data_IF_540667312753
#
_entry.id   IF_540667312753
#
_cell.length_a   1.000
_cell.length_b   1.000
_cell.length_c   1.000
_cell.angle_alpha   90.00
_cell.angle_beta   90.00
_cell.angle_gamma   90.00
#
_symmetry.space_group_name_H-M   'P 1'
#
loop_
_entity.id
_entity.type
_entity.pdbx_description
1 polymer ?
#
# COMPACT_ATOMS: atom_id res chain seq x y z
N UNK A 1 -1.02 -16.22 -21.36
CA UNK A 1 -0.29 -14.94 -21.51
C UNK A 1 0.13 -14.36 -19.85
N UNK A 2 1.31 -13.89 -19.93
CA UNK A 2 1.72 -13.84 -19.18
C UNK A 2 1.35 -12.23 -18.52
N UNK A 3 0.77 -12.35 -17.12
CA UNK A 3 0.14 -11.41 -16.31
C UNK A 3 0.78 -9.87 -16.51
N UNK A 4 0.24 -9.26 -16.53
CA UNK A 4 1.00 -7.33 -16.40
C UNK A 4 2.23 -6.97 -15.45
N UNK A 5 2.02 -8.08 -14.37
CA UNK A 5 3.05 -7.91 -13.69
C UNK A 5 4.10 -8.65 -14.05
N UNK A 6 4.06 -9.92 -14.73
CA UNK A 6 5.33 -10.83 -15.50
C UNK A 6 6.02 -10.20 -16.45
N UNK A 7 4.92 -8.56 -17.04
CA UNK A 7 5.83 -7.26 -17.89
C UNK A 7 6.65 -6.79 -17.70
N UNK A 8 5.88 -6.70 -16.44
CA UNK A 8 6.82 -5.14 -16.06
C UNK A 8 7.93 -5.64 -15.10
N UNK A 9 8.07 -6.94 -13.91
CA UNK A 9 9.44 -7.42 -13.52
C UNK A 9 10.21 -7.10 -14.45
N UNK A 10 10.18 -7.79 -15.73
CA UNK A 10 11.52 -7.99 -17.08
C UNK A 10 12.06 -6.89 -17.03
N UNK A 11 11.17 -5.70 -16.76
CA UNK A 11 12.12 -4.42 -17.21
C UNK A 11 12.50 -3.40 -16.17
N UNK A 12 12.41 -3.60 -15.21
CA UNK A 12 12.80 -2.52 -13.65
C UNK A 12 12.34 -1.52 -13.39
N UNK A 13 11.08 -1.55 -14.09
CA UNK A 13 9.92 -0.54 -13.89
C UNK A 13 9.24 -0.71 -13.10
N UNK A 14 9.59 -1.21 -11.98
CA UNK A 14 9.00 -1.58 -10.65
C UNK A 14 9.44 -1.43 -9.59
N UNK A 15 8.76 -0.35 -8.47
CA UNK A 15 9.72 -0.69 -7.58
C UNK A 15 9.08 -1.09 -6.44
N UNK A 16 9.97 -2.27 -6.09
CA UNK A 16 9.31 -2.96 -4.91
C UNK A 16 9.64 -2.36 -3.36
N UNK A 17 8.66 -2.85 -2.76
CA UNK A 17 8.57 -2.19 -1.51
C UNK A 17 8.47 -3.29 -0.30
N UNK A 18 9.58 -3.66 0.75
CA UNK A 18 9.84 -4.76 1.35
C UNK A 18 8.90 -4.22 2.85
N UNK A 19 8.22 -5.69 3.68
CA UNK A 19 7.90 -5.66 4.71
C UNK A 19 8.61 -4.39 5.84
N UNK A 20 7.54 -3.81 6.82
CA UNK A 20 8.28 -2.47 7.44
C UNK A 20 8.96 -1.49 6.09
N UNK A 21 8.90 -1.25 5.23
CA UNK A 21 9.09 0.30 4.14
C UNK A 21 8.16 0.82 3.84
N UNK A 22 8.54 1.80 3.91
CA UNK A 22 7.83 2.86 3.25
C UNK A 22 8.83 3.78 1.98
N UNK A 23 7.80 3.61 0.87
CA UNK A 23 8.53 4.07 -0.56
C UNK A 23 7.81 5.13 -0.83
N UNK A 24 8.47 6.00 -1.84
CA UNK A 24 8.02 6.66 -2.78
C UNK A 24 8.41 6.81 -4.42
N UNK A 25 7.45 6.30 -5.22
CA UNK A 25 7.78 6.82 -6.82
C UNK A 25 7.54 7.96 -6.90
N UNK A 26 8.11 8.26 -8.06
CA UNK A 26 7.98 9.32 -9.27
C UNK A 26 7.63 8.77 -10.71
N UNK A 27 6.08 8.73 -10.81
CA UNK A 27 5.57 7.58 -12.40
C UNK A 27 6.42 7.40 -13.20
N UNK A 28 7.10 9.16 -13.53
CA UNK A 28 7.53 9.20 -14.67
C UNK A 28 9.16 8.58 -14.95
N UNK A 29 9.78 8.43 -13.56
CA UNK A 29 10.80 7.68 -13.32
C UNK A 29 10.98 5.85 -13.69
N UNK A 30 9.50 5.38 -12.79
CA UNK A 30 9.28 4.42 -12.39
C UNK A 30 7.67 4.32 -12.64
N UNK A 31 7.06 3.88 -13.63
CA UNK A 31 5.42 3.37 -13.74
C UNK A 31 4.85 2.92 -12.64
N UNK A 32 5.48 2.18 -11.90
CA UNK A 32 4.97 1.13 -11.04
C UNK A 32 5.98 0.78 -9.48
N UNK A 33 4.78 0.88 -8.38
CA UNK A 33 5.22 0.23 -7.06
C UNK A 33 4.45 -0.72 -6.73
N UNK A 34 5.16 -1.74 -6.09
CA UNK A 34 4.19 -2.89 -5.61
C UNK A 34 4.69 -3.19 -3.82
N UNK A 35 4.21 -3.92 -3.20
CA UNK A 35 4.45 -4.76 -2.29
C UNK A 35 4.15 -6.16 -2.65
N UNK A 36 4.82 -7.50 -2.27
CA UNK A 36 4.43 -8.56 -2.06
C UNK A 36 4.02 -9.48 -0.72
N UNK A 37 3.81 -10.49 -0.82
CA UNK A 37 3.51 -11.54 0.62
C UNK A 37 3.12 -10.62 1.93
N UNK A 38 1.70 -9.94 1.30
CA UNK A 38 1.10 -9.58 2.56
C UNK A 38 0.04 -9.97 3.19
N UNK A 39 0.05 -11.23 3.31
CA UNK A 39 -0.29 -12.56 4.55
C UNK A 39 -1.18 -11.58 5.40
N UNK A 40 -1.24 -11.47 6.63
CA UNK A 40 -1.62 -11.02 7.53
C UNK A 40 -0.77 -9.24 7.92
N UNK A 41 -0.48 -8.62 7.03
CA UNK A 41 0.24 -7.40 6.93
C UNK A 41 -0.44 -6.50 6.55
N UNK A 42 -0.56 -5.51 6.47
CA UNK A 42 -1.48 -4.13 5.64
C UNK A 42 -0.39 -3.81 4.99
N UNK A 43 -1.27 -2.79 3.73
CA UNK A 43 -0.93 -1.91 3.42
C UNK A 43 -1.09 -0.51 3.24
N UNK A 44 -0.64 0.58 3.17
CA UNK A 44 -1.23 1.84 2.78
C UNK A 44 -0.52 2.43 1.39
N UNK A 45 -1.38 2.74 0.51
CA UNK A 45 -1.05 3.26 -0.79
C UNK A 45 -1.79 4.85 -0.74
N UNK A 46 -0.84 5.59 -1.40
CA UNK A 46 -1.61 7.18 -1.80
C UNK A 46 -0.49 7.58 -2.62
N UNK A 47 -1.94 7.59 -4.06
CA UNK A 47 -1.32 7.66 -4.87
C UNK A 47 -2.24 8.96 -6.19
N UNK A 48 -1.21 9.14 -7.20
CA UNK A 48 -1.58 10.36 -7.74
C UNK A 48 -1.52 9.98 -9.20
N UNK A 49 -1.13 10.90 -10.49
CA UNK A 49 -0.96 10.97 -11.60
C UNK A 49 0.24 11.23 -11.72
N UNK A 50 0.82 11.43 -10.85
CA UNK A 50 2.58 11.80 -10.82
C UNK A 50 3.29 11.55 -9.94
N UNK A 51 2.98 10.44 -8.39
CA UNK A 51 3.45 9.52 -8.01
C UNK A 51 2.89 8.90 -7.23
N UNK A 52 3.45 7.96 -6.45
CA UNK A 52 3.21 6.86 -5.16
C UNK A 52 3.70 6.33 -4.36
N UNK A 53 3.36 6.95 -2.71
CA UNK A 53 3.56 5.88 -1.51
C UNK A 53 3.15 5.06 -1.17
N UNK A 54 4.19 3.79 -1.13
CA UNK A 54 3.49 2.91 -0.73
C UNK A 54 4.37 2.72 0.64
N UNK A 55 3.50 2.14 1.55
CA UNK A 55 3.85 1.15 2.92
C UNK A 55 3.36 -0.42 2.62
N UNK A 56 4.30 -1.18 3.09
CA UNK A 56 3.96 -2.53 3.46
C UNK A 56 4.03 -2.59 4.80
N UNK A 57 3.19 -3.17 5.60
CA UNK A 57 3.16 -2.55 7.65
C UNK A 57 2.85 -4.09 7.90
N UNK A 58 3.72 -4.71 8.78
CA UNK A 58 3.51 -5.89 9.52
C UNK A 58 2.80 -5.79 10.87
N UNK A 59 1.71 -6.34 11.35
CA UNK A 59 0.78 -6.12 12.60
C UNK A 59 1.46 -5.89 13.58
N UNK A 60 2.87 -6.51 13.44
CA UNK A 60 3.91 -6.95 14.50
C UNK A 60 5.07 -6.80 14.42
N UNK A 61 6.31 -5.65 14.73
CA UNK A 61 7.61 -5.67 14.08
C UNK A 61 8.07 -6.33 14.30
N UNK A 62 8.43 -7.21 16.00
CA UNK A 62 9.12 -8.36 16.06
C UNK A 62 7.80 -8.67 17.23
N UNK A 63 8.31 -10.13 17.67
CA UNK A 63 7.94 -10.76 18.29
C UNK A 63 7.91 -10.02 20.50
N UNK A 64 7.22 -9.85 20.80
CA UNK A 64 7.22 -9.21 22.07
C UNK A 64 6.03 -9.68 23.16
N UNK A 65 5.93 -9.35 24.51
CA UNK A 65 4.90 -9.83 25.01
C UNK A 65 4.16 -8.22 25.58
N UNK A 66 4.66 -7.14 25.05
CA UNK A 66 4.01 -5.93 24.99
C UNK A 66 3.02 -5.69 24.65
N UNK A 67 1.44 -6.10 24.79
CA UNK A 67 0.40 -5.55 23.75
C UNK A 67 0.18 -4.29 22.72
N UNK A 68 0.92 -3.47 23.05
CA UNK A 68 0.81 -2.45 22.69
C UNK A 68 1.58 -2.30 21.39
N UNK A 69 2.98 -2.87 20.81
CA UNK A 69 3.80 -2.63 19.78
C UNK A 69 3.36 -2.36 18.66
N UNK A 70 1.91 -3.65 18.18
CA UNK A 70 1.34 -3.62 16.95
C UNK A 70 0.95 -2.27 16.42
N UNK A 71 0.63 -1.76 17.69
CA UNK A 71 -0.39 -0.29 17.47
C UNK A 71 0.65 0.54 17.51
N UNK A 72 1.68 0.63 17.69
CA UNK A 72 2.58 1.67 18.12
C UNK A 72 3.51 1.55 16.92
N UNK A 73 3.57 0.45 16.50
CA UNK A 73 4.80 0.18 15.21
C UNK A 73 3.12 0.94 14.51
N UNK A 74 1.99 0.50 13.79
CA UNK A 74 1.33 1.01 13.13
C UNK A 74 1.11 2.92 12.93
N UNK A 75 1.36 3.34 14.23
CA UNK A 75 1.23 5.11 14.49
C UNK A 75 2.47 5.29 14.34
N UNK A 76 3.76 4.61 14.42
CA UNK A 76 4.73 5.44 13.70
C UNK A 76 4.98 5.23 11.95
N UNK A 77 4.40 4.25 11.30
CA UNK A 77 4.48 4.11 9.89
C UNK A 77 3.47 5.00 9.75
N UNK A 78 2.12 5.04 10.37
CA UNK A 78 1.33 6.42 10.00
C UNK A 78 2.10 7.31 9.63
N UNK A 79 2.54 8.17 10.66
CA UNK A 79 3.42 9.52 10.97
C UNK A 79 4.76 9.33 9.95
N UNK A 80 5.46 8.15 9.56
CA UNK A 80 6.41 8.25 8.49
C UNK A 80 5.54 8.77 6.82
N UNK A 81 4.54 7.80 6.82
CA UNK A 81 3.74 7.96 5.36
C UNK A 81 3.06 9.75 5.44
N UNK A 82 2.55 10.34 6.06
CA UNK A 82 2.04 11.52 6.81
C UNK A 82 3.62 12.54 6.15
N UNK A 83 4.67 12.22 6.97
CA UNK A 83 5.77 13.48 6.53
C UNK A 83 5.83 12.73 5.14
N UNK A 84 5.98 11.98 4.51
CA UNK A 84 6.06 11.92 2.82
C UNK A 84 5.35 12.17 2.27
N UNK A 85 4.10 12.52 2.56
CA UNK A 85 2.80 13.19 2.13
C UNK A 85 2.86 14.70 2.17
N UNK A 86 3.45 15.32 3.13
CA UNK A 86 4.06 16.73 3.37
C UNK A 86 5.07 17.08 2.19
N UNK A 87 6.35 16.22 2.54
CA UNK A 87 7.46 16.92 1.45
C UNK A 87 6.81 16.56 0.20
N UNK A 88 5.86 15.49 -0.37
CA UNK A 88 6.07 15.38 -2.06
C UNK A 88 4.85 16.37 -2.40
N UNK A 89 3.80 16.63 -1.17
CA UNK A 89 3.04 17.84 -1.81
C UNK A 89 3.25 18.81 -2.38
N UNK A 90 4.49 19.46 -1.04
CA UNK A 90 5.19 20.40 -1.32
C UNK A 90 6.17 20.62 -3.17
N UNK A 91 6.13 19.53 -3.30
CA UNK A 91 6.91 19.09 -4.54
C UNK A 91 5.92 18.63 -5.77
N UNK A 92 4.78 18.99 -5.47
CA UNK A 92 3.28 18.85 -6.72
C UNK A 92 3.25 17.78 -7.13
N UNK A 93 3.61 16.44 -5.97
CA UNK A 93 3.19 15.12 -6.38
C UNK A 93 1.78 14.65 -5.90
N UNK A 94 1.01 15.47 -5.28
CA UNK A 94 -0.08 15.47 -4.34
C UNK A 94 -0.85 16.37 -4.04
N UNK A 95 -0.99 17.24 -5.01
CA UNK A 95 -1.79 18.26 -5.44
C UNK A 95 -3.24 18.21 -5.26
N UNK A 96 -3.63 17.40 -5.95
CA UNK A 96 -5.03 16.54 -6.20
C UNK A 96 -5.09 14.79 -5.70
N UNK A 97 -5.11 13.93 -4.64
CA UNK A 97 -5.09 13.17 -3.88
C UNK A 97 -6.41 12.10 -4.61
N UNK A 98 -6.15 11.19 -5.38
CA UNK A 98 -7.39 10.39 -5.84
C UNK A 98 -7.40 9.40 -5.01
N UNK A 99 -6.63 8.62 -4.41
CA UNK A 99 -6.43 7.40 -4.21
C UNK A 99 -6.09 7.11 -2.83
N UNK A 100 -6.46 6.81 -1.38
CA UNK A 100 -6.04 6.47 -0.68
C UNK A 100 -6.57 4.74 -0.42
N UNK A 101 -5.87 3.27 -0.88
CA UNK A 101 -6.45 2.06 -0.12
C UNK A 101 -5.45 1.76 1.00
N UNK A 102 -6.38 1.25 1.42
CA UNK A 102 -5.78 0.00 3.15
C UNK A 102 -6.42 -1.07 3.19
N UNK A 103 -5.72 -2.10 2.78
CA UNK A 103 -6.51 -3.52 3.79
C UNK A 103 -6.08 -4.39 3.81
N UNK A 104 -5.02 -5.38 3.86
CA UNK A 104 -5.56 -7.09 3.74
C UNK A 104 -6.08 -7.41 4.88
N UNK A 105 -6.56 -8.66 4.82
CA UNK A 105 -7.72 -9.23 5.58
C UNK A 105 -7.53 -10.88 5.80
N UNK A 106 -6.75 -11.45 7.01
CA UNK A 106 -6.01 -12.32 6.96
C UNK A 106 -7.33 -13.53 7.56
N UNK A 107 -7.23 -14.73 7.23
CA UNK A 107 -8.08 -15.61 7.72
C UNK A 107 -9.95 -15.35 8.34
N UNK A 108 -10.22 -13.95 7.49
CA UNK A 108 -11.62 -14.20 7.78
C UNK A 108 -11.82 -12.67 9.00
N UNK A 109 -10.69 -12.58 9.79
CA UNK A 109 -10.32 -11.49 10.54
C UNK A 109 -10.23 -10.29 10.42
N UNK A 110 -10.61 -9.11 10.46
CA UNK A 110 -10.08 -7.82 10.33
C UNK A 110 -8.87 -7.70 11.65
N UNK A 111 -8.33 -7.12 10.68
CA UNK A 111 -6.40 -6.96 11.60
C UNK A 111 -7.11 -5.77 12.40
N UNK A 112 -6.30 -6.18 13.77
CA UNK A 112 -7.28 -5.19 14.77
C UNK A 112 -7.65 -4.01 14.26
N UNK A 113 -9.38 -3.80 15.46
CA UNK A 113 -9.92 -2.58 14.78
C UNK A 113 -9.40 -1.05 15.42
N UNK A 114 -8.46 -1.32 16.09
CA UNK A 114 -7.26 -0.28 16.75
C UNK A 114 -6.49 0.48 15.51
N UNK A 115 -6.22 -0.31 14.72
CA UNK A 115 -5.29 -0.60 13.73
C UNK A 115 -5.72 0.14 12.30
N UNK A 116 -6.87 -0.09 12.10
CA UNK A 116 -7.95 0.74 11.43
C UNK A 116 -8.33 2.06 12.06
N UNK A 117 -8.37 2.02 12.79
CA UNK A 117 -8.83 3.70 13.74
C UNK A 117 -7.30 4.41 13.46
N UNK A 118 -6.33 3.83 13.95
CA UNK A 118 -5.35 4.66 13.27
C UNK A 118 -4.98 4.74 11.79
N UNK A 119 -4.91 3.87 10.94
CA UNK A 119 -4.74 3.99 9.84
C UNK A 119 -5.84 5.46 9.19
N UNK A 120 -7.08 5.40 9.62
CA UNK A 120 -7.99 6.60 8.98
C UNK A 120 -7.64 7.66 9.66
N UNK A 121 -6.62 7.77 10.29
CA UNK A 121 -6.09 9.12 11.22
C UNK A 121 -5.56 9.75 9.98
N UNK A 122 -5.06 9.67 8.86
CA UNK A 122 -4.47 9.78 7.76
C UNK A 122 -5.32 11.04 6.91
N UNK A 123 -6.60 10.93 7.21
CA UNK A 123 -7.36 11.29 6.81
C UNK A 123 -6.87 13.16 6.84
N UNK A 124 -6.71 13.38 8.25
CA UNK A 124 -6.83 14.96 8.43
C UNK A 124 -5.18 15.22 7.79
N UNK A 125 -4.50 14.45 6.80
CA UNK A 125 -3.23 15.17 6.24
C UNK A 125 -3.96 15.28 4.63
N UNK A 126 -4.97 14.32 4.29
CA UNK A 126 -5.60 14.22 2.69
C UNK A 126 -6.53 15.10 2.77
N UNK A 127 -6.95 15.72 3.89
CA UNK A 127 -8.40 16.50 4.05
C UNK A 127 -9.80 16.02 2.88
N UNK A 128 -9.89 14.82 3.30
CA UNK A 128 -10.82 13.92 2.80
C UNK A 128 -11.03 12.62 3.41
N UNK A 129 -11.82 11.49 3.39
CA UNK A 129 -11.60 10.26 4.06
C UNK A 129 -11.30 9.38 3.21
N UNK A 130 -10.06 8.38 3.33
CA UNK A 130 -9.18 7.53 2.76
C UNK A 130 -10.76 6.82 2.60
N UNK A 131 -10.00 5.83 1.01
CA UNK A 131 -11.01 4.67 0.47
C UNK A 131 -10.56 3.37 1.25
N UNK A 132 -10.92 3.08 2.59
CA UNK A 132 -10.45 1.92 2.97
C UNK A 132 -11.09 0.64 2.03
N UNK A 133 -10.28 -0.08 1.23
CA UNK A 133 -10.90 -1.40 0.67
C UNK A 133 -10.10 -2.80 1.15
N UNK A 134 -11.08 -3.82 1.71
CA UNK A 134 -10.62 -4.97 1.81
C UNK A 134 -10.21 -5.92 1.36
N UNK A 135 -9.31 -6.26 1.24
CA UNK A 135 -9.53 -7.73 0.21
C UNK A 135 -8.99 -9.01 1.39
N UNK A 136 -9.46 -10.22 0.92
CA UNK A 136 -9.13 -11.44 1.59
C UNK A 136 -7.51 -12.17 1.15
N UNK A 137 -6.78 -12.07 1.63
CA UNK A 137 -5.79 -13.02 1.07
C UNK A 137 -6.10 -14.63 0.74
N UNK A 138 -6.09 -15.19 0.05
CA UNK A 138 -6.38 -16.69 -0.15
C UNK A 138 -5.00 -17.39 0.70
N UNK A 139 -5.38 -18.57 1.34
CA UNK A 139 -4.64 -19.66 1.71
C UNK A 139 -3.84 -20.29 1.10
N UNK A 140 -3.96 -20.43 0.14
CA UNK A 140 -2.90 -21.13 -1.20
C UNK A 140 -1.76 -20.35 -1.11
N UNK A 141 -0.30 -21.19 -0.80
CA UNK A 141 0.98 -21.17 -0.38
C UNK A 141 1.71 -21.18 -1.81
N UNK A 142 0.94 -21.50 -2.52
CA UNK A 142 1.35 -21.43 -4.31
C UNK A 142 1.45 -20.73 -4.99
N UNK A 143 0.41 -19.91 -4.82
CA UNK A 143 0.74 -18.35 -5.66
C UNK A 143 1.82 -17.21 -5.39
N UNK A 144 2.95 -17.71 -6.64
CA UNK A 144 3.86 -16.38 -6.54
C UNK A 144 3.35 -15.21 -6.66
N UNK A 145 2.33 -14.87 -6.99
CA UNK A 145 1.64 -13.45 -6.96
C UNK A 145 0.76 -12.92 -6.16
N UNK A 146 0.76 -13.68 -4.54
CA UNK A 146 0.24 -13.78 -3.62
C UNK A 146 0.28 -12.13 -2.58
N UNK A 147 -0.96 -12.02 -2.25
CA UNK A 147 -1.02 -9.94 -1.50
C UNK A 147 0.51 -9.10 -2.40
N UNK A 148 -0.23 -9.50 -3.65
CA UNK A 148 0.71 -8.44 -4.17
C UNK A 148 0.02 -7.44 -4.94
N UNK A 149 0.38 -6.15 -4.57
CA UNK A 149 -0.59 -4.93 -5.06
C UNK A 149 0.68 -4.32 -6.02
N UNK A 150 -0.30 -3.73 -6.95
CA UNK A 150 0.63 -2.89 -7.94
C UNK A 150 0.09 -1.91 -8.18
N UNK A 151 0.74 -0.66 -8.30
CA UNK A 151 0.03 0.38 -8.86
C UNK A 151 0.82 0.86 -10.02
N UNK A 152 0.07 1.00 -11.38
CA UNK A 152 0.90 1.66 -12.75
C UNK A 152 -0.42 3.22 -12.85
N UNK A 153 0.51 3.65 -13.49
CA UNK A 153 0.26 5.54 -13.88
C UNK A 153 0.33 4.53 -15.60
N UNK A 154 -1.16 4.55 -15.79
CA UNK A 154 -1.51 4.58 -17.62
C UNK A 154 -0.93 6.14 -18.46
N UNK A 155 -0.13 6.65 -18.42
CA UNK A 155 0.14 8.15 -18.42
C UNK A 155 -1.09 9.08 -18.26
N UNK A 156 -2.09 10.02 -18.74
CA UNK A 156 -2.77 11.06 -18.07
C UNK A 156 -3.66 10.32 -18.06
N UNK A 157 -4.17 8.74 -17.53
CA UNK A 157 -5.32 8.61 -16.57
C UNK A 157 -4.55 7.92 -15.06
N UNK A 158 -5.63 8.06 -14.27
CA UNK A 158 -5.41 7.90 -13.29
C UNK A 158 -4.84 6.23 -13.06
N UNK A 159 -4.00 6.74 -11.77
CA UNK A 159 -3.01 5.01 -11.35
C UNK A 159 -4.34 3.75 -11.19
N UNK A 160 -4.44 2.94 -11.62
CA UNK A 160 -4.74 1.85 -11.82
C UNK A 160 -3.97 0.88 -10.76
N UNK A 161 -5.17 0.15 -9.43
CA UNK A 161 -4.87 -0.35 -8.48
C UNK A 161 -4.68 -2.22 -8.96
N UNK A 162 -3.97 -2.88 -9.04
CA UNK A 162 -3.98 -4.29 -9.18
C UNK A 162 -3.60 -5.00 -8.10
N UNK A 163 -4.54 -5.71 -7.15
CA UNK A 163 -4.33 -7.00 -6.63
C UNK A 163 -4.33 -8.56 -7.29
N UNK A 164 -3.12 -8.77 -7.02
CA UNK A 164 -3.22 -10.03 -8.17
C UNK A 164 -3.65 -11.19 -7.60
N UNK A 165 -4.48 -11.23 -6.19
CA UNK A 165 -5.55 -12.27 -5.36
C UNK A 165 -6.49 -11.82 -5.57
N UNK A 166 -7.06 -10.60 -6.04
CA UNK A 166 -8.45 -10.17 -6.26
C UNK A 166 -9.01 -10.64 -7.89
N UNK A 167 -9.92 -10.52 -8.70
CA UNK A 167 -10.28 -10.90 -9.80
C UNK A 167 -10.92 -9.99 -9.51
N UNK A 168 -10.14 -8.60 -9.57
CA UNK A 168 -11.12 -6.94 -9.49
C UNK A 168 -9.81 -6.21 -9.62
N UNK A 169 -9.98 -5.53 -11.12
CA UNK A 169 -9.58 -4.11 -11.53
C UNK A 169 -10.14 -3.35 -9.51
N UNK A 170 -9.31 -2.56 -9.02
CA UNK A 170 -9.68 -1.99 -8.24
C UNK A 170 -9.21 -0.21 -8.47
#
# INVERSE_FOLDING_TARGET
MASLLSRLDGTGQVLTVDMNETRFVAVQQRPAIRTRDLGSCSFVLIASKYGAILAHISPLPHQTADPHVGDNHMRAKMQEIQNLVYYYRSHRYFAQMENLIVRAVYRGQIALPSQVGIMQQIRTVLGAAPNVQTYTVPGDNQNPARGTVVVFSGGDKRPGIYAEDASRHL
#
